data_IF_656147965429
#
_entry.id   IF_656147965429
#
_cell.length_a   1.000
_cell.length_b   1.000
_cell.length_c   1.000
_cell.angle_alpha   90.00
_cell.angle_beta   90.00
_cell.angle_gamma   90.00
#
_symmetry.space_group_name_H-M   'P 1'
#
loop_
_entity.id
_entity.type
_entity.pdbx_description
1 polymer ?
#
# COMPACT_ATOMS: atom_id res chain seq x y z
N UNK A 1 30.72 9.69 -26.23
CA UNK A 1 30.18 10.30 -25.28
C UNK A 1 29.01 10.27 -24.44
N UNK A 2 28.07 10.09 -24.77
CA UNK A 2 26.95 9.82 -24.14
C UNK A 2 26.81 9.19 -22.96
N UNK A 3 28.05 8.20 -22.44
CA UNK A 3 28.28 7.42 -21.22
C UNK A 3 28.68 8.39 -20.51
N UNK A 4 29.29 9.52 -20.57
CA UNK A 4 29.68 10.31 -19.55
C UNK A 4 28.52 11.36 -18.98
N UNK A 5 27.67 11.61 -19.87
CA UNK A 5 25.67 11.91 -19.04
C UNK A 5 25.04 11.28 -18.29
N UNK A 6 25.58 10.34 -18.01
CA UNK A 6 24.56 9.10 -17.79
C UNK A 6 25.37 8.77 -16.32
N UNK A 7 24.98 9.47 -15.17
CA UNK A 7 26.50 8.78 -14.11
C UNK A 7 25.11 7.79 -13.36
N UNK A 8 25.22 6.66 -13.38
CA UNK A 8 24.55 5.60 -12.92
C UNK A 8 24.55 5.14 -11.57
N UNK A 9 25.37 5.79 -10.99
CA UNK A 9 25.68 5.57 -9.35
C UNK A 9 25.76 6.67 -8.87
N UNK A 10 24.67 8.18 -9.64
CA UNK A 10 24.28 9.40 -8.95
C UNK A 10 23.58 8.91 -7.34
N UNK A 11 23.77 9.18 -6.73
CA UNK A 11 22.75 9.39 -5.29
C UNK A 11 22.20 10.08 -5.44
N UNK A 12 21.94 10.93 -6.44
CA UNK A 12 21.02 12.16 -6.32
C UNK A 12 19.53 11.66 -8.11
N UNK A 13 18.54 12.27 -7.83
CA UNK A 13 18.13 12.39 -9.08
C UNK A 13 18.91 13.46 -10.28
N UNK A 14 18.95 11.99 -11.43
CA UNK A 14 19.60 13.23 -12.34
C UNK A 14 18.16 13.51 -13.76
N UNK A 15 18.46 14.37 -14.77
CA UNK A 15 17.66 14.76 -15.46
C UNK A 15 17.02 13.82 -16.28
N UNK A 16 17.46 12.17 -16.19
CA UNK A 16 16.38 11.53 -16.87
C UNK A 16 15.49 11.03 -16.05
N UNK A 17 16.02 11.03 -14.78
CA UNK A 17 14.69 10.51 -13.60
C UNK A 17 13.43 11.11 -13.47
N UNK A 18 13.85 13.13 -13.85
CA UNK A 18 12.69 13.57 -13.89
C UNK A 18 12.46 13.74 -15.27
N UNK A 19 12.92 13.48 -16.66
CA UNK A 19 12.09 13.13 -17.67
C UNK A 19 11.14 11.97 -17.53
N UNK A 20 11.63 11.12 -17.44
CA UNK A 20 10.75 10.02 -17.25
C UNK A 20 10.02 10.03 -16.28
N UNK A 21 10.16 10.43 -14.92
CA UNK A 21 8.55 10.73 -13.96
C UNK A 21 7.99 11.62 -14.56
N UNK A 22 8.17 12.66 -15.13
CA UNK A 22 7.03 13.59 -15.91
C UNK A 22 6.20 12.86 -16.96
N UNK A 23 7.46 12.14 -17.92
CA UNK A 23 6.28 11.50 -19.38
C UNK A 23 5.62 10.05 -17.98
N UNK A 24 5.95 9.66 -17.71
CA UNK A 24 4.78 8.31 -16.53
C UNK A 24 4.15 9.05 -15.96
N UNK A 25 4.53 10.39 -15.18
CA UNK A 25 3.06 11.13 -14.91
C UNK A 25 2.13 11.72 -15.54
N UNK A 26 2.07 12.16 -16.62
CA UNK A 26 1.72 12.45 -17.92
C UNK A 26 1.03 11.33 -18.10
N UNK A 27 1.32 9.94 -18.80
CA UNK A 27 0.86 8.94 -19.19
C UNK A 27 -0.18 8.21 -18.00
N UNK A 28 0.05 8.21 -16.97
CA UNK A 28 -0.88 7.92 -15.83
C UNK A 28 -2.00 8.80 -16.21
N UNK A 29 -1.86 9.75 -15.80
CA UNK A 29 -3.08 10.88 -16.28
C UNK A 29 -3.35 10.77 -17.20
N UNK A 30 -3.44 10.66 -18.59
CA UNK A 30 -4.10 10.36 -19.70
C UNK A 30 -4.65 9.12 -19.62
N UNK A 31 -4.32 7.91 -18.89
CA UNK A 31 -4.75 6.47 -19.22
C UNK A 31 -6.23 6.64 -17.97
N UNK A 32 -5.80 7.16 -16.70
CA UNK A 32 -6.91 7.20 -15.98
C UNK A 32 -7.94 8.73 -16.46
N UNK A 33 -7.66 9.71 -17.09
CA UNK A 33 -8.96 10.44 -18.33
C UNK A 33 -9.44 9.76 -18.57
N UNK A 34 -8.98 8.77 -19.75
CA UNK A 34 -8.87 8.24 -20.75
C UNK A 34 -10.24 6.81 -20.59
N UNK A 35 -10.05 6.21 -19.24
CA UNK A 35 -10.74 5.14 -18.72
C UNK A 35 -12.17 5.92 -18.14
N UNK A 36 -11.54 7.26 -17.33
CA UNK A 36 -12.97 8.06 -17.02
C UNK A 36 -14.13 8.24 -18.19
N UNK A 37 -13.22 8.89 -18.74
CA UNK A 37 -14.72 9.62 -20.08
C UNK A 37 -15.07 8.47 -21.05
N UNK A 38 -14.35 7.24 -21.11
CA UNK A 38 -14.95 5.73 -21.54
C UNK A 38 -16.38 5.58 -20.56
N UNK A 39 -15.79 5.32 -19.64
CA UNK A 39 -16.90 5.10 -18.49
C UNK A 39 -17.81 6.14 -18.56
N UNK A 40 -18.01 6.88 -18.42
CA UNK A 40 -18.98 8.49 -18.32
C UNK A 40 -19.91 8.13 -19.27
N UNK A 41 -18.99 7.92 -20.85
CA UNK A 41 -20.13 7.73 -22.19
C UNK A 41 -20.81 6.51 -22.24
N UNK A 42 -20.58 4.91 -21.18
CA UNK A 42 -21.05 3.94 -21.22
C UNK A 42 -22.01 4.09 -20.05
N UNK A 43 -21.84 5.18 -19.33
CA UNK A 43 -23.16 5.38 -17.92
C UNK A 43 -24.45 6.58 -18.15
N UNK A 44 -24.57 6.94 -19.29
CA UNK A 44 -25.44 8.21 -19.23
C UNK A 44 -26.52 7.02 -19.08
N UNK A 45 -27.15 7.26 -17.53
CA UNK A 45 -28.39 7.18 -17.01
C UNK A 45 -28.38 6.34 -16.19
N UNK A 46 -27.01 6.00 -15.72
CA UNK A 46 -26.95 5.29 -14.22
C UNK A 46 -27.17 6.10 -13.05
N UNK A 47 -27.93 5.22 -12.03
CA UNK A 47 -27.55 5.99 -10.59
C UNK A 47 -26.35 6.22 -10.26
N UNK A 48 -26.18 7.41 -9.45
CA UNK A 48 -24.81 7.46 -8.33
C UNK A 48 -23.90 6.35 -7.64
N UNK A 49 -24.50 5.10 -7.52
CA UNK A 49 -24.11 3.96 -6.99
C UNK A 49 -23.03 3.04 -8.04
N UNK A 50 -23.24 3.73 -9.42
CA UNK A 50 -21.98 3.51 -10.71
C UNK A 50 -20.71 4.29 -10.37
N UNK A 51 -20.93 5.12 -9.48
CA UNK A 51 -19.41 6.07 -8.96
C UNK A 51 -18.98 5.60 -8.01
N UNK A 52 -19.66 4.89 -7.15
CA UNK A 52 -19.17 4.28 -5.78
C UNK A 52 -19.03 2.65 -5.94
N UNK A 53 -18.66 1.98 -6.71
CA UNK A 53 -18.30 0.70 -7.11
C UNK A 53 -17.56 0.08 -8.36
N UNK A 54 -16.79 -0.54 -8.62
CA UNK A 54 -15.53 -0.80 -9.76
C UNK A 54 -16.82 -2.20 -10.56
N UNK A 55 -17.73 -1.50 -11.06
CA UNK A 55 -18.64 -2.21 -12.04
C UNK A 55 -17.52 -2.96 -13.06
N UNK A 56 -18.04 -4.54 -13.37
CA UNK A 56 -17.63 -5.69 -14.06
C UNK A 56 -16.36 -5.37 -13.96
N UNK A 57 -15.27 -5.23 -13.00
CA UNK A 57 -13.87 -5.31 -13.02
C UNK A 57 -13.70 -6.65 -13.47
N UNK A 58 -12.23 -7.24 -13.98
CA UNK A 58 -11.60 -8.80 -13.82
C UNK A 58 -11.52 -8.77 -12.59
N UNK A 59 -11.44 -10.44 -11.94
CA UNK A 59 -10.52 -10.72 -11.24
C UNK A 59 -9.26 -10.59 -10.63
N UNK A 60 -8.50 -10.14 -11.57
CA UNK A 60 -7.52 -9.53 -11.31
C UNK A 60 -7.12 -7.76 -11.11
N UNK A 61 -7.80 -7.07 -11.85
CA UNK A 61 -8.36 -5.53 -11.33
C UNK A 61 -8.54 -5.88 -9.73
N UNK A 62 -9.54 -6.48 -9.31
CA UNK A 62 -10.11 -6.36 -8.06
C UNK A 62 -9.00 -6.64 -7.35
N UNK A 63 -8.52 -7.69 -7.49
CA UNK A 63 -6.78 -8.26 -6.78
C UNK A 63 -5.91 -7.08 -6.40
N UNK A 64 -5.24 -6.37 -7.69
CA UNK A 64 -4.51 -4.97 -7.34
C UNK A 64 -5.09 -4.41 -7.07
N UNK A 65 -6.70 -4.00 -6.99
CA UNK A 65 -7.11 -2.82 -6.08
C UNK A 65 -7.52 -2.76 -4.88
N UNK A 66 -7.16 -3.75 -4.69
CA UNK A 66 -7.74 -4.17 -2.90
C UNK A 66 -5.85 -4.24 -2.44
N UNK A 67 -5.42 -4.75 -3.16
CA UNK A 67 -3.88 -4.54 -2.91
C UNK A 67 -2.97 -3.36 -2.60
N UNK A 68 -3.55 -2.60 -3.73
CA UNK A 68 -2.69 -1.22 -3.76
C UNK A 68 -3.63 0.12 -2.43
N UNK A 69 -4.87 -0.52 -2.69
CA UNK A 69 -5.73 0.40 -1.56
C UNK A 69 -4.98 0.21 0.13
N UNK A 70 -4.41 -1.07 0.03
CA UNK A 70 -3.39 -1.40 1.34
C UNK A 70 -2.24 -0.80 1.92
N UNK A 71 -2.03 -0.60 0.21
CA UNK A 71 -0.46 -0.15 0.29
C UNK A 71 -0.57 1.12 0.09
N UNK A 72 0.15 2.09 1.06
CA UNK A 72 0.50 3.60 0.77
C UNK A 72 1.43 4.04 1.25
N UNK A 73 1.68 5.25 1.14
CA UNK A 73 2.46 5.99 2.08
C UNK A 73 2.95 5.52 3.17
N UNK A 74 2.51 5.03 4.13
CA UNK A 74 2.44 4.43 5.36
C UNK A 74 3.42 3.45 5.40
N UNK A 75 3.58 2.25 4.08
CA UNK A 75 3.96 1.05 4.24
C UNK A 75 5.60 1.74 3.49
N UNK A 76 5.83 2.77 2.87
CA UNK A 76 7.35 3.11 2.43
C UNK A 76 7.79 4.09 2.94
N UNK A 77 7.20 4.39 3.96
CA UNK A 77 8.01 5.26 5.59
C UNK A 77 7.44 3.84 6.66
N UNK A 78 6.09 4.07 7.50
CA UNK A 78 6.14 3.27 8.49
C UNK A 78 6.57 1.64 8.46
N UNK A 79 6.29 1.15 7.07
CA UNK A 79 6.51 -0.85 7.95
C UNK A 79 8.12 -0.50 7.39
N UNK A 80 9.17 0.14 6.41
CA UNK A 80 10.29 0.17 5.98
C UNK A 80 10.97 0.70 7.44
N UNK A 81 10.34 1.98 8.16
CA UNK A 81 11.12 2.16 8.90
C UNK A 81 11.03 1.62 10.14
N UNK A 82 10.00 0.67 10.89
CA UNK A 82 9.92 -0.69 11.48
C UNK A 82 10.78 -1.54 11.38
N UNK A 83 11.05 -1.94 9.82
CA UNK A 83 11.81 -2.90 9.68
C UNK A 83 13.49 -2.43 9.89
N UNK A 84 13.41 -0.90 9.63
CA UNK A 84 14.79 -0.46 10.45
C UNK A 84 15.18 -0.37 11.44
N UNK A 85 14.03 -0.36 12.26
CA UNK A 85 14.09 -0.62 13.64
C UNK A 85 13.93 -1.80 14.48
N UNK A 86 12.70 -1.98 14.03
CA UNK A 86 12.27 -3.61 15.14
C UNK A 86 12.33 -5.00 14.02
N UNK A 87 13.35 -4.85 13.01
CA UNK A 87 13.34 -5.86 11.92
C UNK A 87 11.88 -6.68 11.60
N UNK A 88 11.84 -8.04 11.54
CA UNK A 88 10.54 -8.33 11.11
C UNK A 88 9.29 -8.35 11.97
N UNK A 89 9.56 -7.78 13.20
CA UNK A 89 8.33 -7.74 14.26
C UNK A 89 6.93 -7.56 13.57
N UNK A 90 7.07 -6.43 12.95
CA UNK A 90 5.86 -6.03 12.14
C UNK A 90 5.01 -7.02 10.97
N UNK A 91 6.36 -8.50 10.48
CA UNK A 91 5.34 -8.83 9.72
C UNK A 91 4.10 -9.75 10.11
N UNK A 92 3.67 -9.26 11.09
CA UNK A 92 2.57 -9.99 11.65
C UNK A 92 1.39 -9.86 11.40
N UNK A 93 1.63 -8.14 10.89
CA UNK A 93 0.59 -7.50 10.44
C UNK A 93 0.69 -7.32 9.06
N UNK A 94 0.83 -7.88 8.35
CA UNK A 94 1.49 -8.24 6.70
C UNK A 94 0.61 -10.24 6.59
N UNK A 95 1.06 -10.52 7.50
CA UNK A 95 0.34 -12.15 7.36
C UNK A 95 -0.74 -12.13 7.65
N UNK A 96 -1.56 -10.99 8.50
CA UNK A 96 -3.01 -10.93 8.28
C UNK A 96 -3.88 -10.99 6.92
N UNK A 97 -3.12 -10.94 5.77
CA UNK A 97 -3.95 -11.03 4.36
C UNK A 97 -4.76 -12.00 4.26
N UNK A 98 -4.85 -13.47 4.97
CA UNK A 98 -5.42 -14.50 5.12
C UNK A 98 -7.11 -13.73 5.34
N UNK A 99 -7.19 -12.35 5.94
CA UNK A 99 -8.57 -12.24 5.90
C UNK A 99 -9.08 -11.54 5.09
N UNK A 100 -8.58 -11.44 3.96
CA UNK A 100 -8.98 -11.31 2.66
C UNK A 100 -10.11 -12.21 2.12
N UNK A 101 -9.78 -13.35 2.32
CA UNK A 101 -10.44 -14.71 2.04
C UNK A 101 -11.78 -14.38 2.82
N UNK A 102 -11.75 -14.55 4.09
CA UNK A 102 -13.01 -14.29 4.67
C UNK A 102 -13.88 -13.70 4.02
N UNK A 103 -13.27 -11.88 3.54
CA UNK A 103 -13.84 -11.07 2.50
C UNK A 103 -14.88 -11.85 1.61
N UNK A 104 -13.61 -12.48 0.60
CA UNK A 104 -14.35 -13.22 -0.45
C UNK A 104 -15.31 -14.60 -0.28
N UNK A 105 -15.45 -14.83 0.92
CA UNK A 105 -15.91 -16.18 1.24
C UNK A 105 -17.17 -15.96 2.20
N UNK A 106 -17.44 -15.16 2.82
CA UNK A 106 -18.35 -14.89 4.09
C UNK A 106 -19.33 -13.68 3.29
N UNK A 107 -18.34 -12.91 3.35
CA UNK A 107 -19.08 -11.03 3.21
C UNK A 107 -19.58 -10.97 1.90
N UNK A 108 -19.07 -11.13 0.89
CA UNK A 108 -19.49 -10.61 -0.25
C UNK A 108 -20.87 -11.48 -0.44
N UNK A 109 -20.77 -12.90 -0.84
CA UNK A 109 -22.26 -13.20 -0.19
C UNK A 109 -23.42 -12.40 0.58
N UNK A 110 -23.15 -11.80 1.39
CA UNK A 110 -23.56 -11.28 2.33
C UNK A 110 -24.09 -10.44 1.85
N UNK A 111 -23.06 -9.20 1.37
CA UNK A 111 -23.37 -7.96 0.87
C UNK A 111 -24.13 -7.75 -0.50
N UNK A 112 -23.76 -9.07 -1.20
CA UNK A 112 -24.66 -9.07 -2.65
C UNK A 112 -26.22 -9.51 -2.12
N UNK A 113 -26.26 -10.67 -1.10
CA UNK A 113 -28.14 -10.95 -1.04
C UNK A 113 -28.43 -9.51 -0.02
N UNK A 114 -27.89 -8.57 0.19
CA UNK A 114 -28.18 -7.12 1.03
C UNK A 114 -28.49 -6.23 -0.31
N UNK A 115 -28.04 -6.37 -1.02
CA UNK A 115 -27.98 -5.17 -2.35
C UNK A 115 -28.86 -5.69 -2.92
N UNK A 116 -28.82 -6.81 -3.68
CA UNK A 116 -30.60 -7.43 -4.18
C UNK A 116 -31.73 -7.50 -3.89
N UNK A 117 -31.53 -7.34 -2.31
CA UNK A 117 -33.36 -7.95 -1.73
C UNK A 117 -33.04 -6.20 -1.28
N UNK A 118 -32.67 -5.64 -0.91
CA UNK A 118 -33.04 -4.04 -0.45
C UNK A 118 -32.55 -2.54 -0.95
N UNK A 119 -32.05 -3.27 -1.77
CA UNK A 119 -31.69 -1.89 -3.56
C UNK A 119 -31.09 -0.68 -3.33
N UNK A 120 -31.11 -0.54 -2.05
CA UNK A 120 -30.27 0.92 -1.50
C UNK A 120 -29.25 0.72 -0.70
N UNK A 121 -28.58 -0.05 -0.06
CA UNK A 121 -27.62 -0.05 1.10
C UNK A 121 -26.35 -0.34 0.13
N UNK A 122 -25.65 0.77 -0.03
CA UNK A 122 -24.80 1.20 -0.65
C UNK A 122 -22.94 1.11 0.25
N UNK A 123 -23.96 1.35 1.17
CA UNK A 123 -22.81 1.67 2.86
C UNK A 123 -22.81 0.81 3.77
N UNK A 124 -21.52 0.97 4.65
CA UNK A 124 -21.88 0.06 6.03
C UNK A 124 -22.92 1.10 6.67
N UNK A 125 -22.92 2.99 7.01
CA UNK A 125 -23.77 3.42 7.89
C UNK A 125 -25.66 2.80 6.78
N UNK A 126 -25.61 2.61 5.86
CA UNK A 126 -26.76 2.70 5.31
C UNK A 126 -27.76 0.99 5.70
N UNK A 127 -26.24 0.03 5.74
CA UNK A 127 -26.70 -1.21 6.50
C UNK A 127 -27.47 -1.13 7.78
N UNK A 128 -27.13 -0.43 8.92
CA UNK A 128 -27.42 -0.36 9.82
C UNK A 128 -28.52 0.76 10.18
N UNK A 129 -28.52 1.73 9.26
CA UNK A 129 -29.85 2.93 9.04
C UNK A 129 -30.89 1.95 8.82
N UNK A 130 -30.88 0.94 8.21
CA UNK A 130 -31.70 -0.14 7.82
C UNK A 130 -32.05 -1.47 8.77
N UNK A 131 -30.90 -1.74 9.37
CA UNK A 131 -31.33 -2.81 10.87
C UNK A 131 -31.15 -2.44 12.01
N UNK A 132 -30.90 -1.23 12.11
CA UNK A 132 -31.57 -0.26 13.33
C UNK A 132 -32.60 0.74 13.06
N UNK A 133 -31.55 1.85 13.07
CA UNK A 133 -32.53 3.40 13.16
C UNK A 133 -31.53 4.17 12.22
N UNK A 134 -32.62 5.43 12.10
CA UNK A 134 -31.40 6.19 11.03
C UNK A 134 -30.60 6.84 12.14
N UNK A 135 -31.01 7.21 13.34
CA UNK A 135 -29.72 7.92 14.08
C UNK A 135 -28.34 7.04 14.01
N UNK A 136 -28.82 5.93 14.27
CA UNK A 136 -27.27 5.07 14.20
C UNK A 136 -26.28 4.87 12.98
N UNK A 137 -27.25 4.73 11.65
CA UNK A 137 -26.85 5.00 10.50
C UNK A 137 -25.54 6.06 10.55
N UNK A 138 -26.58 7.44 11.16
CA UNK A 138 -26.03 8.53 10.92
C UNK A 138 -25.07 9.07 11.91
N UNK A 139 -24.84 8.26 13.09
CA UNK A 139 -23.60 8.30 13.91
C UNK A 139 -22.45 7.58 13.21
N UNK A 140 -22.70 6.10 12.82
CA UNK A 140 -21.49 5.58 12.28
C UNK A 140 -20.82 6.49 11.05
N UNK A 141 -21.48 7.21 10.39
CA UNK A 141 -21.27 8.09 9.34
C UNK A 141 -20.66 9.06 9.56
N UNK A 142 -20.82 9.62 10.89
CA UNK A 142 -19.89 10.88 11.72
C UNK A 142 -18.86 10.60 11.78
N UNK A 143 -18.42 9.34 13.02
CA UNK A 143 -17.56 9.00 13.39
C UNK A 143 -16.65 8.38 12.58
N UNK A 144 -17.31 7.54 11.40
CA UNK A 144 -16.27 7.28 10.37
C UNK A 144 -15.30 8.43 9.55
N UNK A 145 -16.16 9.29 9.43
CA UNK A 145 -15.81 10.30 8.69
C UNK A 145 -14.43 11.53 9.53
N UNK A 146 -15.04 11.53 10.79
CA UNK A 146 -13.93 12.22 11.51
C UNK A 146 -12.72 11.36 11.77
N UNK A 147 -13.05 9.69 12.21
CA UNK A 147 -11.81 8.90 12.29
C UNK A 147 -10.93 8.95 10.84
N UNK A 148 -11.40 8.85 9.85
CA UNK A 148 -10.88 8.71 8.40
C UNK A 148 -9.81 9.97 8.68
N UNK A 149 -10.32 11.03 8.15
CA UNK A 149 -9.32 12.89 8.68
C UNK A 149 -8.80 12.23 9.39
N UNK A 150 -9.08 12.22 10.40
CA UNK A 150 -7.46 12.37 11.76
C UNK A 150 -6.53 10.90 11.81
N UNK A 151 -7.01 9.71 11.11
CA UNK A 151 -5.91 9.24 10.82
C UNK A 151 -5.66 8.84 9.55
N UNK A 152 -6.32 7.74 8.40
CA UNK A 152 -6.13 7.75 7.45
C UNK A 152 -4.99 8.90 6.07
N UNK A 153 -6.29 10.14 6.26
CA UNK A 153 -5.32 11.46 5.55
C UNK A 153 -4.19 12.03 6.53
N UNK A 154 -4.57 12.02 7.64
CA UNK A 154 -3.16 12.27 8.21
C UNK A 154 -1.45 11.27 8.56
N UNK A 155 -2.15 10.32 8.56
CA UNK A 155 -0.91 9.63 8.40
C UNK A 155 -0.32 9.50 6.84
N UNK A 156 -1.04 9.74 5.93
CA UNK A 156 -0.79 9.69 4.18
C UNK A 156 -0.15 10.81 4.75
N UNK A 157 -0.47 12.44 4.79
CA UNK A 157 -0.01 13.16 4.87
C UNK A 157 1.52 13.34 5.48
N UNK A 158 1.60 12.84 6.73
CA UNK A 158 3.07 13.14 7.55
C UNK A 158 4.14 11.84 6.72
N UNK A 159 3.06 10.70 6.26
CA UNK A 159 4.16 9.70 5.45
C UNK A 159 4.98 10.45 3.88
N UNK A 160 3.93 10.86 3.29
CA UNK A 160 4.17 11.29 1.89
C UNK A 160 4.82 12.73 2.11
N UNK A 161 4.51 13.37 3.26
CA UNK A 161 5.61 14.62 3.58
C UNK A 161 7.16 14.01 3.83
N UNK A 162 7.25 13.02 5.17
CA UNK A 162 8.56 12.86 4.89
C UNK A 162 9.37 11.78 3.71
N UNK A 163 8.28 10.84 3.12
CA UNK A 163 9.19 10.55 1.55
C UNK A 163 9.45 11.56 1.17
N UNK A 164 8.44 12.75 0.22
CA UNK A 164 9.12 13.45 -0.63
C UNK A 164 10.21 14.73 -0.24
N UNK A 165 10.22 15.01 1.34
CA UNK A 165 11.61 15.39 1.80
C UNK A 165 13.07 14.78 1.58
N UNK A 166 12.51 13.35 2.11
CA UNK A 166 13.85 12.53 1.80
C UNK A 166 14.72 12.09 0.85
N UNK A 167 13.59 12.22 -0.32
CA UNK A 167 13.71 11.82 -1.99
C UNK A 167 14.27 13.19 -2.70
N UNK A 168 13.50 14.03 -2.58
CA UNK A 168 13.83 15.08 -3.21
C UNK A 168 14.16 16.28 -2.50
N UNK A 169 14.01 16.18 -1.44
CA UNK A 169 14.92 17.39 -0.73
C UNK A 169 13.52 18.71 -0.32
N UNK A 170 12.24 18.23 -0.82
CA UNK A 170 11.44 18.74 -0.41
C UNK A 170 11.14 19.93 0.64
N UNK A 171 10.64 20.80 1.09
CA UNK A 171 9.46 20.88 2.20
C UNK A 171 8.40 20.02 2.88
N UNK A 172 8.83 19.33 3.72
CA UNK A 172 7.82 18.53 4.31
C UNK A 172 6.34 18.71 3.68
N UNK A 173 5.82 20.21 4.40
CA UNK A 173 4.57 20.56 4.26
C UNK A 173 4.31 20.73 3.03
N UNK A 174 5.14 21.38 2.07
CA UNK A 174 4.81 21.04 0.11
C UNK A 174 4.71 19.48 -0.21
N UNK A 175 5.74 18.64 -0.04
CA UNK A 175 4.85 17.49 0.01
C UNK A 175 3.64 16.82 0.34
N UNK A 176 3.33 16.90 1.98
CA UNK A 176 2.04 16.13 2.43
C UNK A 176 1.10 17.28 1.33
N UNK A 177 0.77 18.64 1.44
CA UNK A 177 0.11 19.75 1.01
C UNK A 177 -0.37 19.03 -0.50
N UNK A 178 0.91 18.85 -1.14
CA UNK A 178 0.85 18.14 -2.53
C UNK A 178 0.31 16.96 -2.62
N UNK A 179 0.38 16.09 -1.92
CA UNK A 179 -0.04 14.50 -2.34
C UNK A 179 -1.12 14.62 -1.91
N UNK A 180 -1.77 15.74 -0.60
CA UNK A 180 -3.61 15.29 -0.44
C UNK A 180 -3.86 15.97 -1.48
N UNK A 181 -3.92 17.38 -2.56
CA UNK A 181 -4.39 17.56 -3.52
C UNK A 181 -4.71 16.89 -4.83
N UNK A 182 -3.04 16.51 -5.04
CA UNK A 182 -2.78 15.10 -5.79
C UNK A 182 -4.14 14.14 -6.27
N UNK A 183 -4.10 13.26 -4.76
CA UNK A 183 -5.15 12.53 -4.59
C UNK A 183 -6.21 12.98 -4.79
N UNK A 184 -6.79 13.82 -3.81
CA UNK A 184 -7.87 14.52 -3.93
C UNK A 184 -8.75 14.97 -5.31
N UNK A 185 -7.56 15.22 -5.72
CA UNK A 185 -8.09 15.71 -7.68
C UNK A 185 -8.64 14.37 -8.33
N UNK A 186 -7.50 12.78 -8.36
CA UNK A 186 -8.18 12.14 -8.68
C UNK A 186 -9.14 10.96 -8.53
N UNK A 187 -9.36 11.16 -6.73
CA UNK A 187 -10.50 10.62 -6.41
C UNK A 187 -11.79 11.25 -6.67
N UNK A 188 -11.73 12.57 -6.74
CA UNK A 188 -12.96 13.28 -7.09
C UNK A 188 -13.49 13.33 -8.34
N UNK A 189 -12.72 13.60 -9.17
CA UNK A 189 -13.08 13.52 -10.60
C UNK A 189 -12.70 11.80 -11.16
N UNK A 190 -12.32 10.96 -10.52
CA UNK A 190 -11.68 9.86 -11.05
C UNK A 190 -12.83 8.49 -10.66
N UNK A 191 -13.63 9.13 -9.42
CA UNK A 191 -14.23 7.81 -9.30
C UNK A 191 -13.69 6.66 -9.06
N UNK A 192 -14.21 5.72 -8.15
CA UNK A 192 -14.14 4.01 -8.14
C UNK A 192 -13.45 3.80 -9.72
N UNK A 193 -13.64 3.89 -10.89
CA UNK A 193 -13.35 3.53 -12.15
C UNK A 193 -11.81 4.30 -12.53
N UNK A 194 -11.59 5.45 -11.93
CA UNK A 194 -10.10 5.93 -12.08
C UNK A 194 -9.05 5.27 -10.89
N UNK A 195 -9.80 5.42 -9.65
CA UNK A 195 -8.93 4.53 -8.63
C UNK A 195 -8.79 2.99 -9.07
N UNK A 196 -9.49 2.16 -9.94
CA UNK A 196 -9.74 0.88 -10.21
C UNK A 196 -7.84 0.64 -11.39
N UNK A 197 -8.23 1.49 -12.14
CA UNK A 197 -7.16 1.83 -13.13
C UNK A 197 -6.15 2.34 -12.98
N UNK A 198 -5.85 3.45 -11.77
CA UNK A 198 -4.60 4.07 -11.39
C UNK A 198 -3.40 2.51 -10.57
N UNK A 199 -4.47 2.34 -9.68
CA UNK A 199 -4.12 0.83 -9.09
C UNK A 199 -3.64 -0.35 -9.99
N UNK A 200 -4.27 -0.62 -10.96
CA UNK A 200 -4.03 -1.36 -12.02
C UNK A 200 -2.70 -1.59 -12.48
N UNK A 201 -2.30 0.05 -12.77
CA UNK A 201 -0.81 0.42 -13.34
C UNK A 201 -0.07 1.02 -12.45
N UNK A 202 -0.77 0.94 -11.19
CA UNK A 202 0.70 1.39 -9.90
C UNK A 202 0.81 0.04 -9.73
N UNK A 203 0.38 -0.80 -9.35
CA UNK A 203 0.30 -2.09 -8.81
C UNK A 203 1.70 -3.01 -9.07
N UNK A 204 1.82 -3.38 -10.68
CA UNK A 204 3.24 -3.72 -11.09
C UNK A 204 4.42 -3.05 -11.09
N UNK A 205 4.23 -1.80 -10.65
CA UNK A 205 5.26 -0.47 -11.33
C UNK A 205 6.05 -0.76 -9.33
N UNK A 206 4.94 -0.93 -8.86
CA UNK A 206 5.39 -0.81 -7.27
C UNK A 206 6.06 -2.15 -6.55
N UNK A 207 5.36 -3.14 -6.97
CA UNK A 207 6.16 -4.47 -7.01
C UNK A 207 7.27 -4.90 -7.47
N UNK A 208 7.58 -4.38 -8.99
CA UNK A 208 8.47 -4.68 -9.72
C UNK A 208 9.97 -3.44 -8.68
N UNK A 209 9.41 -2.29 -8.52
CA UNK A 209 10.44 -1.42 -8.08
C UNK A 209 10.69 -1.59 -6.64
N UNK A 210 10.49 -2.46 -6.14
CA UNK A 210 10.48 -2.54 -4.15
C UNK A 210 11.01 -4.00 -4.52
N UNK A 211 11.02 -4.95 -5.05
CA UNK A 211 12.09 -5.79 -5.57
C UNK A 211 13.19 -5.42 -5.87
N UNK A 212 13.43 -4.97 -6.90
CA UNK A 212 14.43 -3.75 -7.39
C UNK A 212 15.24 -3.38 -5.99
N UNK A 213 14.82 -2.44 -5.43
CA UNK A 213 15.21 -1.97 -4.58
C UNK A 213 15.75 -3.13 -2.93
N UNK A 214 14.99 -4.40 -2.79
CA UNK A 214 15.40 -5.33 -2.16
C UNK A 214 16.65 -5.89 -3.14
N UNK A 215 16.85 -6.36 -3.83
CA UNK A 215 17.95 -7.42 -4.56
C UNK A 215 19.19 -6.23 -4.64
N UNK A 216 18.89 -4.97 -5.37
CA UNK A 216 20.46 -4.44 -5.64
C UNK A 216 20.10 -3.53 -3.93
N UNK A 217 19.78 -2.97 -3.04
CA UNK A 217 19.69 -3.04 -1.35
C UNK A 217 21.09 -4.42 -1.06
N UNK A 218 20.38 -5.74 -1.34
CA UNK A 218 21.16 -7.26 -0.70
C UNK A 218 23.08 -6.70 -1.54
N UNK A 219 22.68 -6.40 -2.91
CA UNK A 219 24.18 -6.62 -3.75
C UNK A 219 24.74 -5.49 -3.38
N UNK A 220 24.70 -4.29 -2.96
CA UNK A 220 25.31 -3.24 -2.31
C UNK A 220 25.88 -3.66 -1.04
N UNK A 221 25.18 -4.16 -0.07
CA UNK A 221 25.41 -4.51 1.38
C UNK A 221 26.40 -5.66 1.76
N UNK A 222 26.10 -6.47 0.43
CA UNK A 222 26.93 -7.33 0.07
C UNK A 222 28.36 -7.48 -0.66
N UNK A 223 28.65 -6.29 -0.92
CA UNK A 223 29.51 -5.89 -2.42
C UNK A 223 29.70 -6.87 -3.46
N UNK A 224 28.67 -6.56 -3.85
CA UNK A 224 28.05 -7.24 -5.54
C UNK A 224 27.33 -8.56 -5.21
N UNK A 225 27.50 -9.16 -4.00
CA UNK A 225 26.54 -10.62 -3.69
C UNK A 225 25.14 -10.36 -3.21
N UNK A 226 24.34 -10.94 -3.81
CA UNK A 226 23.27 -10.90 -2.94
C UNK A 226 23.30 -11.61 -1.71
N UNK A 227 23.94 -13.34 -1.87
CA UNK A 227 23.78 -14.15 -0.57
C UNK A 227 24.97 -13.47 0.36
N UNK A 228 25.65 -12.68 0.33
CA UNK A 228 26.88 -12.14 1.19
C UNK A 228 25.78 -11.04 1.67
N UNK A 229 24.74 -9.93 0.91
CA UNK A 229 24.72 -9.06 1.48
C UNK A 229 23.27 -9.69 2.35
N UNK A 230 22.53 -10.55 1.89
CA UNK A 230 21.52 -11.32 3.11
C UNK A 230 22.08 -12.27 4.37
N UNK A 231 23.29 -12.62 4.43
CA UNK A 231 24.26 -13.52 5.86
C UNK A 231 24.41 -11.70 6.31
N UNK A 232 25.16 -10.85 5.54
CA UNK A 232 25.06 -9.51 6.52
C UNK A 232 24.21 -8.42 7.14
N UNK A 233 23.08 -8.96 6.28
CA UNK A 233 21.75 -8.21 7.15
C UNK A 233 21.58 -9.17 8.51
N UNK A 234 21.53 -10.44 8.19
CA UNK A 234 20.77 -11.09 8.64
C UNK A 234 22.09 -11.38 10.51
N UNK A 235 23.10 -10.86 10.36
CA UNK A 235 24.23 -11.42 11.38
C UNK A 235 24.30 -9.92 11.88
N UNK A 236 23.58 -8.99 11.01
CA UNK A 236 23.81 -6.83 12.00
C UNK A 236 22.36 -7.35 12.97
N UNK A 237 21.35 -7.54 12.23
CA UNK A 237 20.01 -8.06 13.42
C UNK A 237 19.78 -8.98 13.99
N UNK A 238 20.64 -9.61 13.71
CA UNK A 238 20.77 -11.37 14.75
C UNK A 238 21.57 -10.83 16.17
N UNK A 239 22.22 -9.67 16.40
CA UNK A 239 22.97 -9.09 17.34
C UNK A 239 22.19 -7.57 17.56
N UNK A 240 21.04 -6.86 17.10
CA UNK A 240 20.37 -6.16 18.08
C UNK A 240 19.65 -6.64 18.89
N UNK A 241 19.10 -5.53 19.99
CA UNK A 241 18.44 -5.73 21.07
C UNK A 241 18.92 -7.09 22.31
N UNK A 242 19.87 -6.26 22.48
CA UNK A 242 20.75 -6.76 23.50
C UNK A 242 21.07 -8.44 23.32
N UNK A 243 21.12 -9.00 21.75
CA UNK A 243 21.69 -9.61 21.71
C UNK A 243 20.46 -11.20 21.13
N UNK A 244 19.23 -10.73 21.36
CA UNK A 244 18.00 -11.19 20.98
C UNK A 244 17.75 -11.30 20.12
N UNK A 245 17.71 -10.27 19.17
CA UNK A 245 18.05 -10.36 17.29
C UNK A 245 16.50 -9.65 17.21
N UNK A 246 16.70 -9.00 15.84
CA UNK A 246 15.30 -8.71 15.50
C UNK A 246 14.57 -9.43 14.02
N UNK A 247 15.29 -10.87 13.93
CA UNK A 247 14.90 -11.58 13.00
C UNK A 247 13.89 -12.55 13.41
N UNK A 248 13.26 -11.99 14.31
CA UNK A 248 11.84 -13.21 14.75
C UNK A 248 11.19 -11.99 14.87
N UNK A 249 9.35 -12.53 14.55
CA UNK A 249 8.22 -12.04 14.67
C UNK A 249 8.04 -12.04 15.94
N UNK A 250 8.02 -12.87 16.63
CA UNK A 250 7.43 -13.14 18.05
C UNK A 250 8.49 -13.01 19.03
N UNK A 251 8.41 -12.01 19.91
CA UNK A 251 9.11 -11.87 21.44
C UNK A 251 8.91 -12.32 22.81
N UNK A 252 9.53 -13.82 23.37
CA UNK A 252 8.90 -14.58 23.89
C UNK A 252 9.57 -14.12 25.46
N UNK A 253 10.81 -13.27 25.95
CA UNK A 253 11.42 -12.90 27.25
C UNK A 253 10.95 -11.83 27.32
N UNK A 254 10.83 -11.63 28.40
CA UNK A 254 10.74 -10.44 29.55
C UNK A 254 12.09 -9.68 29.42
N UNK A 255 13.30 -10.03 29.43
CA UNK A 255 14.37 -9.28 29.05
C UNK A 255 14.89 -9.04 27.80
N UNK A 256 13.98 -9.17 26.69
CA UNK A 256 13.94 -8.74 25.33
C UNK A 256 13.00 -7.78 25.40
N UNK A 257 13.67 -6.40 25.27
CA UNK A 257 13.15 -4.88 25.04
C UNK A 257 12.47 -4.97 23.95
N UNK A 258 11.99 -5.50 23.01
CA UNK A 258 10.64 -5.78 21.91
C UNK A 258 9.60 -6.55 22.53
N UNK A 259 9.85 -7.40 23.33
CA UNK A 259 8.92 -7.89 24.35
C UNK A 259 7.38 -7.20 24.25
N UNK A 260 7.55 -5.99 25.19
CA UNK A 260 6.53 -5.47 24.97
C UNK A 260 5.83 -4.49 23.76
N UNK A 261 6.06 -4.32 22.58
CA UNK A 261 5.81 -4.27 21.14
C UNK A 261 5.06 -6.00 20.59
N UNK A 262 6.07 -6.39 20.74
CA UNK A 262 5.81 -7.72 20.17
C UNK A 262 5.51 -9.38 21.27
N UNK A 263 4.20 -9.04 22.15
CA UNK A 263 4.47 -10.24 23.32
C UNK A 263 4.07 -11.68 22.74
N UNK A 264 5.14 -12.87 21.98
CA UNK A 264 4.66 -13.55 21.66
C UNK A 264 3.87 -13.81 20.60
N UNK A 265 2.74 -15.06 20.57
CA UNK A 265 2.26 -14.70 20.08
C UNK A 265 0.26 -14.01 19.96
N UNK A 266 0.76 -13.49 21.03
CA UNK A 266 -0.52 -12.36 21.35
C UNK A 266 -0.94 -11.37 20.39
N UNK A 267 0.67 -10.87 20.03
CA UNK A 267 0.38 -9.94 18.61
C UNK A 267 -0.59 -10.57 17.35
N UNK A 268 -0.49 -11.69 16.83
CA UNK A 268 -1.05 -12.04 16.08
C UNK A 268 -2.35 -12.68 16.44
N UNK A 269 -3.13 -12.80 17.27
CA UNK A 269 -4.50 -12.68 18.13
C UNK A 269 -4.92 -11.36 18.08
N UNK A 270 -4.36 -10.22 18.57
CA UNK A 270 -4.92 -9.03 18.91
C UNK A 270 -4.83 -8.42 17.38
N UNK A 271 -3.87 -8.02 16.58
CA UNK A 271 -4.13 -7.89 15.07
C UNK A 271 -4.77 -8.56 14.26
N UNK A 272 -5.33 -9.51 14.12
CA UNK A 272 -6.67 -10.21 13.78
C UNK A 272 -7.98 -9.73 14.00
N UNK A 273 -8.35 -9.12 15.30
CA UNK A 273 -9.41 -8.55 15.29
C UNK A 273 -9.41 -7.28 14.51
N UNK A 274 -8.24 -6.17 14.91
CA UNK A 274 -8.23 -5.15 13.71
C UNK A 274 -8.31 -5.47 12.25
N UNK A 275 -7.94 -6.58 11.78
CA UNK A 275 -7.32 -6.98 10.62
C UNK A 275 -8.94 -7.46 10.26
N UNK A 276 -9.84 -8.25 11.07
CA UNK A 276 -11.29 -8.66 10.63
C UNK A 276 -11.94 -7.69 10.34
N UNK A 277 -12.16 -6.56 11.12
CA UNK A 277 -12.47 -5.11 10.87
C UNK A 277 -12.20 -4.78 9.31
N UNK A 278 -11.00 -4.44 9.16
CA UNK A 278 -10.40 -3.91 8.12
C UNK A 278 -10.93 -4.39 7.08
N UNK A 279 -10.35 -6.06 6.64
CA UNK A 279 -10.52 -6.42 5.40
C UNK A 279 -12.22 -6.78 5.27
N UNK A 280 -12.69 -7.22 6.09
CA UNK A 280 -13.92 -7.02 5.79
C UNK A 280 -15.42 -6.02 6.19
N UNK A 281 -15.18 -5.47 6.32
CA UNK A 281 -16.05 -4.35 7.22
C UNK A 281 -15.94 -3.24 6.48
N UNK A 282 -14.57 -3.03 6.55
CA UNK A 282 -14.27 -1.25 6.32
C UNK A 282 -14.78 -0.79 4.30
N UNK A 283 -15.55 0.17 4.42
CA UNK A 283 -15.76 0.88 3.32
C UNK A 283 -14.46 0.58 2.22
N UNK A 284 -13.73 1.39 2.52
CA UNK A 284 -12.41 1.48 1.70
C UNK A 284 -12.53 0.05 0.49
N UNK A 285 -12.25 -1.29 1.58
CA UNK A 285 -11.62 -2.19 1.12
C UNK A 285 -12.90 -2.79 -0.13
N UNK A 286 -14.21 -3.76 1.28
CA UNK A 286 -15.76 -3.75 0.67
C UNK A 286 -16.03 -3.49 -0.51
N UNK A 287 -15.91 -1.91 -1.27
CA UNK A 287 -16.67 -1.35 -2.33
C UNK A 287 -15.46 -1.31 -3.39
N UNK A 288 -14.53 -2.42 -3.25
CA UNK A 288 -13.98 -2.79 -4.39
C UNK A 288 -14.30 -3.86 -4.87
N UNK A 289 -14.88 -4.90 -4.15
CA UNK A 289 -15.01 -6.27 -4.69
C UNK A 289 -17.00 -5.93 -4.95
N UNK A 290 -17.44 -5.49 -4.63
CA UNK A 290 -19.34 -5.47 -4.97
C UNK A 290 -19.63 -4.83 -6.13
N UNK A 291 -18.55 -4.34 -7.30
CA UNK A 291 -19.35 -4.09 -8.33
C UNK A 291 -20.05 -4.77 -9.11
N UNK A 292 -21.06 -4.99 -9.54
CA UNK A 292 -22.32 -5.76 -10.97
C UNK A 292 -21.92 -5.29 -12.16
N UNK A 293 -22.23 -5.84 -13.12
CA UNK A 293 -22.16 -5.29 -14.59
C UNK A 293 -23.53 -5.51 -14.47
N UNK A 294 -24.71 -4.86 -15.14
CA UNK A 294 -26.02 -5.05 -15.80
C UNK A 294 -25.92 -6.55 -16.27
N UNK A 295 -27.16 -7.35 -15.44
CA UNK A 295 -27.50 -8.44 -16.38
C UNK A 295 -26.45 -9.59 -15.84
N UNK A 296 -25.48 -9.79 -14.87
CA UNK A 296 -24.77 -10.73 -14.79
C UNK A 296 -25.31 -11.10 -13.28
N UNK A 297 -25.02 -12.55 -13.61
CA UNK A 297 -25.70 -13.27 -12.59
C UNK A 297 -24.66 -13.18 -11.19
N UNK A 298 -25.41 -13.29 -9.96
CA UNK A 298 -24.72 -13.63 -8.87
C UNK A 298 -23.60 -14.37 -8.81
N UNK A 299 -23.62 -15.44 -9.22
CA UNK A 299 -22.39 -16.65 -9.08
C UNK A 299 -21.04 -16.42 -9.80
N UNK A 300 -21.68 -15.56 -10.80
CA UNK A 300 -20.50 -14.97 -11.87
C UNK A 300 -19.41 -13.57 -10.67
N UNK A 301 -20.49 -12.86 -10.43
CA UNK A 301 -19.72 -11.73 -9.34
C UNK A 301 -19.15 -12.21 -7.71
N UNK A 302 -19.76 -13.27 -7.64
CA UNK A 302 -18.92 -13.71 -6.66
C UNK A 302 -17.64 -14.67 -6.97
N UNK A 303 -17.69 -15.41 -8.00
CA UNK A 303 -16.78 -16.04 -8.39
C UNK A 303 -15.60 -15.25 -8.75
N UNK A 304 -15.77 -13.83 -9.38
CA UNK A 304 -15.21 -12.86 -9.81
C UNK A 304 -14.37 -12.52 -8.58
N UNK A 305 -15.41 -11.87 -7.79
CA UNK A 305 -14.86 -11.54 -6.32
C UNK A 305 -13.79 -11.94 -5.52
N UNK A 306 -14.08 -13.71 -5.40
CA UNK A 306 -13.41 -14.80 -4.62
C UNK A 306 -12.10 -14.59 -5.36
N UNK A 307 -11.94 -14.68 -6.43
CA UNK A 307 -10.32 -14.99 -7.09
C UNK A 307 -10.07 -13.80 -7.27
N UNK A 308 -10.66 -12.35 -7.11
CA UNK A 308 -9.89 -11.23 -6.56
C UNK A 308 -9.16 -10.86 -5.09
N UNK A 309 -10.19 -11.54 -4.50
CA UNK A 309 -9.66 -11.82 -2.76
C UNK A 309 -8.42 -12.61 -2.71
N UNK A 310 -8.63 -13.92 -3.35
CA UNK A 310 -7.22 -14.61 -3.52
C UNK A 310 -6.00 -14.28 -3.87
N UNK A 311 -6.32 -13.14 -5.13
CA UNK A 311 -4.70 -13.22 -5.36
C UNK A 311 -4.61 -11.52 -4.73
N UNK A 312 -5.50 -11.06 -4.13
CA UNK A 312 -5.05 -9.52 -2.90
C UNK A 312 -4.15 -10.34 -1.81
N UNK A 313 -4.90 -11.77 -1.43
CA UNK A 313 -4.76 -12.31 -0.18
C UNK A 313 -2.78 -12.42 -0.23
N UNK A 314 -2.42 -13.54 -2.06
CA UNK A 314 -1.08 -13.49 -1.79
C UNK A 314 -0.37 -12.34 -2.44
N UNK A 315 -1.07 -11.52 -2.66
CA UNK A 315 -0.46 -9.78 -2.74
C UNK A 315 0.33 -9.12 -1.45
N UNK A 316 -0.98 -9.65 -0.26
CA UNK A 316 -0.83 -8.98 0.74
C UNK A 316 0.96 -9.54 1.59
N UNK A 317 1.41 -10.51 1.62
CA UNK A 317 2.80 -10.84 1.74
C UNK A 317 3.76 -10.03 1.47
N UNK A 318 3.49 -9.78 0.30
CA UNK A 318 4.84 -8.91 -0.95
C UNK A 318 5.03 -8.18 0.15
N UNK A 319 4.36 -7.17 0.62
CA UNK A 319 5.33 -5.97 1.72
C UNK A 319 6.42 -6.95 2.87
N UNK A 320 6.36 -7.64 3.45
CA UNK A 320 7.27 -7.95 4.06
C UNK A 320 8.59 -8.02 3.24
N UNK A 321 8.84 -8.09 1.97
CA UNK A 321 9.98 -8.58 1.15
C UNK A 321 10.01 -6.96 0.54
N UNK A 322 8.97 -6.32 0.00
CA UNK A 322 8.74 -4.95 -0.53
C UNK A 322 9.41 -4.13 0.39
N UNK A 323 9.04 -4.13 1.69
CA UNK A 323 9.16 -2.67 2.65
C UNK A 323 10.42 -3.12 3.99
N UNK A 324 9.67 -3.13 4.46
CA UNK A 324 10.19 -4.50 5.85
C UNK A 324 11.63 -4.74 5.75
N UNK A 325 11.63 -5.39 4.98
CA UNK A 325 13.14 -6.08 4.52
C UNK A 325 14.43 -5.12 3.96
N UNK A 326 13.77 -4.74 3.15
CA UNK A 326 14.62 -3.24 2.68
C UNK A 326 15.04 -1.93 3.39
N UNK A 327 13.76 -2.16 4.59
CA UNK A 327 14.68 -1.37 6.05
C UNK A 327 15.61 -1.88 7.01
N UNK A 328 15.87 -3.52 7.26
CA UNK A 328 16.42 -4.05 7.88
C UNK A 328 18.15 -3.44 6.59
N UNK A 329 17.53 -3.81 5.68
CA UNK A 329 18.80 -3.92 4.38
C UNK A 329 19.43 -2.20 5.09
N UNK A 330 18.66 -1.44 5.03
CA UNK A 330 19.01 0.34 5.21
C UNK A 330 19.71 0.57 6.32
N UNK A 331 19.10 -0.31 7.76
CA UNK A 331 19.63 0.01 8.80
C UNK A 331 21.18 -0.88 8.73
N UNK A 332 20.96 -2.03 8.44
CA UNK A 332 22.73 -2.22 7.79
C UNK A 332 23.93 -2.03 7.41
N UNK A 333 23.57 -1.05 6.35
CA UNK A 333 24.18 -0.23 5.06
C UNK A 333 24.38 1.35 5.88
N UNK A 334 23.56 1.80 7.45
CA UNK A 334 23.86 2.75 8.04
C UNK A 334 25.06 2.34 8.76
N UNK A 335 24.47 1.17 9.51
CA UNK A 335 25.54 0.51 10.40
C UNK A 335 27.26 0.60 9.62
N UNK A 336 27.59 0.06 8.42
CA UNK A 336 28.34 0.37 8.04
C UNK A 336 29.12 1.46 7.23
N UNK A 337 28.09 2.27 7.30
CA UNK A 337 28.73 3.58 6.93
C UNK A 337 28.81 4.02 5.18
N UNK A 338 27.58 2.86 4.90
CA UNK A 338 27.54 3.34 3.39
C UNK A 338 26.62 3.98 2.98
N UNK A 339 25.42 4.81 4.23
CA UNK A 339 24.63 5.67 4.20
C UNK A 339 24.37 6.59 5.13
N UNK A 340 23.65 7.57 5.19
CA UNK A 340 23.26 8.25 6.00
C UNK A 340 21.74 8.28 6.17
N UNK A 341 21.41 7.65 7.68
CA UNK A 341 20.29 7.42 8.08
C UNK A 341 20.11 8.05 9.65
N UNK A 342 19.62 9.37 9.95
CA UNK A 342 19.24 10.49 10.59
C UNK A 342 17.98 9.58 11.47
N UNK A 343 16.77 9.23 10.71
CA UNK A 343 15.46 8.90 11.15
C UNK A 343 15.26 7.42 10.13
N UNK A 344 14.84 6.56 11.02
CA UNK A 344 14.32 4.93 10.66
C UNK A 344 13.08 5.44 9.34
N UNK A 345 12.50 6.06 9.57
CA UNK A 345 11.35 6.44 8.73
C UNK A 345 11.57 7.38 7.33
N UNK A 346 13.26 7.35 7.18
CA UNK A 346 13.59 7.36 5.85
C UNK A 346 14.36 6.57 5.04
N UNK A 347 14.12 5.17 5.99
CA UNK A 347 14.85 4.01 5.25
C UNK A 347 14.89 3.86 4.10
N UNK A 348 13.36 3.91 3.24
CA UNK A 348 12.74 3.46 2.07
C UNK A 348 13.12 4.69 1.33
N UNK A 349 13.13 5.46 1.32
CA UNK A 349 13.20 6.73 0.33
C UNK A 349 14.90 7.01 0.56
N UNK A 350 15.51 6.84 1.43
CA UNK A 350 17.45 6.76 1.26
C UNK A 350 17.41 5.45 0.51
N UNK A 351 17.21 4.62 0.48
CA UNK A 351 17.46 3.08 -0.19
C UNK A 351 17.15 3.34 -1.82
N UNK A 352 15.94 3.82 -1.97
CA UNK A 352 15.44 4.80 -3.45
C UNK A 352 16.26 5.27 -4.12
N UNK A 353 16.82 6.32 -2.97
CA UNK A 353 17.72 7.56 -3.67
C UNK A 353 19.42 6.75 -4.36
N UNK A 354 19.49 5.70 -3.06
CA UNK A 354 21.03 5.74 -3.18
C UNK A 354 21.27 4.03 -4.07
N UNK A 355 20.17 2.89 -3.90
CA UNK A 355 20.61 1.38 -4.61
C UNK A 355 20.36 1.42 -5.81
N UNK A 356 18.79 2.53 -6.30
CA UNK A 356 18.65 2.55 -7.78
C UNK A 356 19.79 3.15 -8.93
N UNK A 357 19.73 2.82 -9.65
CA UNK A 357 20.57 3.25 -11.04
C UNK A 357 19.67 4.52 -11.58
N UNK A 358 20.03 5.35 -12.56
CA UNK A 358 19.78 6.47 -13.26
C UNK A 358 18.71 6.33 -13.83
N UNK A 359 17.60 6.53 -13.89
CA UNK A 359 16.50 6.34 -14.85
C UNK A 359 15.39 5.26 -14.27
N UNK A 360 15.64 4.46 -13.55
CA UNK A 360 14.94 3.36 -12.49
C UNK A 360 14.40 3.87 -11.61
N UNK A 361 15.19 4.83 -11.05
CA UNK A 361 14.13 5.89 -9.61
C UNK A 361 13.08 6.82 -10.28
N UNK A 362 13.37 7.32 -11.53
CA UNK A 362 12.24 7.97 -11.91
C UNK A 362 10.78 7.10 -12.30
N UNK A 363 10.78 5.65 -12.54
CA UNK A 363 10.15 4.71 -12.94
C UNK A 363 9.55 4.44 -11.46
N UNK A 364 10.38 3.99 -10.76
CA UNK A 364 9.82 3.05 -9.21
C UNK A 364 8.96 4.76 -8.70
N UNK A 365 9.58 5.58 -8.57
CA UNK A 365 8.69 7.15 -8.05
C UNK A 365 7.69 7.27 -8.39
N UNK A 366 7.43 6.71 -10.01
CA UNK A 366 5.85 6.87 -9.71
C UNK A 366 5.08 6.26 -9.49
N UNK A 367 5.43 4.87 -9.51
CA UNK A 367 4.43 3.80 -8.50
C UNK A 367 4.47 4.72 -7.45
N UNK A 368 5.40 4.99 -6.56
CA UNK A 368 4.93 5.65 -5.16
C UNK A 368 4.15 6.48 -5.33
N UNK A 369 4.33 7.39 -5.99
CA UNK A 369 3.48 8.93 -6.64
C UNK A 369 1.61 8.27 -6.30
N UNK A 370 1.68 7.12 -7.21
CA UNK A 370 0.51 6.64 -7.17
C UNK A 370 -0.21 5.49 -5.95
N UNK A 371 0.81 5.44 -5.02
CA UNK A 371 0.85 4.52 -4.27
C UNK A 371 -0.19 5.73 -2.84
#
# INVERSE_FOLDING_TARGET
NLIVIMNWNSTEFVWLDWAILAIGVIGVIWAVWHAIVKDRKAQKGEDSSAYLFGKGEPWYVIGMAIFAANIGSEHLVGLAGTGAKSGVGMAHWEMQGWMILILGWLFVPFYQLLINKMGKIITMPDFLKFRYTQRTGSWLSIITLVAYILTKVSVTALTGGIFFEYLWGLNFWAGAIGLIILTTIFTVFGGMKGVMTLSTIQTPILVIGSFLVLFLGLSTLGGGSIAAGWADMMDYCGKLNNGYGTTHMFHWEAGDSMYQDYPGFVVFIGATIIGFWYWCTDQHIVQRVLGQVPGESNVEVMKRARRGTIAAGFFKVLPCFMFLIPGMIAAALAQKGAIQMNETDAAFAIMVKTVLPAGIKGIVTIGFICA
#
